data_IF_279996117285
#
_entry.id   IF_279996117285
#
_cell.length_a   1.000
_cell.length_b   1.000
_cell.length_c   1.000
_cell.angle_alpha   90.00
_cell.angle_beta   90.00
_cell.angle_gamma   90.00
#
_symmetry.space_group_name_H-M   'P 1'
#
loop_
_entity.id
_entity.type
_entity.pdbx_description
1 polymer ?
#
# COMPACT_ATOMS: atom_id res chain seq x y z
N UNK A 1 -31.73 44.95 42.39
CA UNK A 1 -31.00 44.89 41.22
C UNK A 1 -29.57 44.66 41.49
N UNK A 2 -28.51 43.77 41.79
CA UNK A 2 -27.31 43.94 41.41
C UNK A 2 -26.64 43.09 40.45
N UNK A 3 -26.56 43.60 39.07
CA UNK A 3 -25.66 43.05 37.77
C UNK A 3 -24.67 42.73 38.54
N UNK A 4 -24.14 41.53 37.99
CA UNK A 4 -22.79 40.84 37.90
C UNK A 4 -22.26 41.28 36.70
N UNK A 5 -21.18 42.07 36.71
CA UNK A 5 -19.96 41.82 35.06
C UNK A 5 -19.12 40.74 35.02
N UNK A 6 -19.80 39.60 33.94
CA UNK A 6 -18.75 38.64 34.16
C UNK A 6 -18.07 39.15 32.79
N UNK A 7 -16.55 39.06 33.83
CA UNK A 7 -15.18 39.16 32.97
C UNK A 7 -14.73 38.18 31.96
N UNK A 8 -15.41 38.12 30.51
CA UNK A 8 -14.54 37.05 29.32
C UNK A 8 -13.15 36.94 29.93
N UNK A 9 -12.41 35.93 30.46
CA UNK A 9 -11.32 36.34 29.60
C UNK A 9 -10.53 35.53 28.50
N UNK A 10 -10.16 36.32 27.43
CA UNK A 10 -10.06 35.75 26.14
C UNK A 10 -8.46 35.09 26.41
N UNK A 11 -8.61 33.81 26.29
CA UNK A 11 -7.05 32.83 26.14
C UNK A 11 -6.81 33.12 24.70
N UNK A 12 -5.57 34.16 24.06
CA UNK A 12 -4.90 34.54 23.17
C UNK A 12 -4.60 33.21 23.31
N UNK A 13 -4.83 31.97 22.35
CA UNK A 13 -3.77 30.94 21.64
C UNK A 13 -3.02 31.34 20.64
N UNK A 14 -1.98 31.47 20.98
CA UNK A 14 -0.95 31.79 19.94
C UNK A 14 -0.69 30.75 19.34
N UNK A 15 -1.06 30.17 18.27
CA UNK A 15 -0.71 29.18 17.67
C UNK A 15 0.65 29.33 16.91
N UNK A 16 1.70 28.79 17.69
CA UNK A 16 2.82 28.89 17.08
C UNK A 16 2.83 27.73 16.00
N UNK A 17 2.78 28.25 14.63
CA UNK A 17 3.54 27.18 13.47
C UNK A 17 4.64 26.66 13.85
N UNK A 18 4.93 25.61 14.55
CA UNK A 18 6.39 25.09 14.48
C UNK A 18 6.32 24.53 13.14
N UNK A 19 6.88 25.35 12.11
CA UNK A 19 7.98 24.93 10.97
C UNK A 19 8.85 24.04 11.52
N UNK A 20 8.98 22.66 11.41
CA UNK A 20 10.03 22.34 11.84
C UNK A 20 11.72 22.40 10.86
N UNK A 21 12.77 22.32 11.30
CA UNK A 21 14.01 22.57 10.82
C UNK A 21 14.28 21.11 9.58
N UNK A 22 14.76 21.31 8.34
CA UNK A 22 15.58 20.76 7.54
C UNK A 22 17.06 20.17 8.13
N UNK A 23 17.01 19.01 8.53
CA UNK A 23 18.47 18.48 8.79
C UNK A 23 19.07 17.65 7.85
N UNK A 24 19.98 18.00 6.77
CA UNK A 24 20.42 17.65 5.99
C UNK A 24 21.65 16.16 6.96
N UNK A 25 21.47 14.81 6.36
CA UNK A 25 22.48 13.87 6.27
C UNK A 25 23.76 14.24 5.80
N UNK A 26 24.79 13.83 5.95
CA UNK A 26 25.57 14.39 5.24
C UNK A 26 26.07 12.92 4.05
N UNK A 27 25.55 12.11 4.55
CA UNK A 27 25.14 10.60 3.05
C UNK A 27 24.21 9.74 3.65
N UNK A 28 23.77 9.15 2.73
CA UNK A 28 23.26 7.69 3.22
C UNK A 28 23.43 6.57 3.78
N UNK A 29 25.23 6.79 4.52
CA UNK A 29 25.19 5.99 5.18
C UNK A 29 24.57 5.94 6.54
N UNK A 30 24.44 5.11 7.12
CA UNK A 30 24.01 4.45 8.41
C UNK A 30 24.26 5.48 9.68
N UNK A 31 25.65 5.73 10.09
CA UNK A 31 26.36 6.69 10.42
C UNK A 31 25.79 8.56 10.57
N UNK A 32 25.74 8.60 9.13
CA UNK A 32 25.41 9.78 9.06
C UNK A 32 24.21 10.39 9.35
N UNK A 33 22.90 9.77 8.59
CA UNK A 33 21.36 9.52 8.85
C UNK A 33 21.05 9.19 10.27
N UNK A 34 22.04 8.41 11.15
CA UNK A 34 21.25 8.72 12.26
C UNK A 34 22.39 9.91 13.40
N UNK A 35 22.92 10.36 12.95
CA UNK A 35 23.62 12.00 13.59
C UNK A 35 23.02 12.90 13.07
N UNK A 36 22.26 12.66 11.67
CA UNK A 36 21.04 13.87 11.51
C UNK A 36 19.74 13.71 12.55
N UNK A 37 19.70 11.97 12.94
CA UNK A 37 18.05 11.91 13.27
C UNK A 37 18.43 12.66 14.99
N UNK A 38 19.96 12.21 15.71
CA UNK A 38 20.30 12.50 16.66
C UNK A 38 20.23 13.75 17.24
N UNK A 39 20.18 14.68 16.13
CA UNK A 39 19.99 16.68 15.84
C UNK A 39 18.46 16.94 15.67
N UNK A 40 17.62 15.89 15.45
CA UNK A 40 16.62 16.17 15.08
C UNK A 40 15.54 16.31 16.35
N UNK A 41 14.47 17.01 16.39
CA UNK A 41 13.64 17.56 17.24
C UNK A 41 12.00 17.62 16.80
N UNK A 42 10.88 17.28 17.28
CA UNK A 42 9.61 16.99 17.19
C UNK A 42 9.23 18.08 15.98
N UNK A 43 8.64 17.56 14.86
CA UNK A 43 8.27 18.62 13.90
C UNK A 43 9.79 18.24 12.64
N UNK A 44 10.86 17.99 12.86
CA UNK A 44 11.62 18.47 11.66
C UNK A 44 11.27 17.55 10.85
N UNK A 45 12.24 17.87 9.80
CA UNK A 45 12.59 17.15 8.51
C UNK A 45 14.19 16.62 8.03
N UNK A 46 14.13 14.89 8.45
CA UNK A 46 15.66 15.22 8.40
C UNK A 46 15.89 14.57 6.93
N UNK A 47 16.95 14.79 6.11
CA UNK A 47 16.60 14.73 4.77
C UNK A 47 17.90 13.65 4.27
N UNK A 48 17.80 12.61 3.46
CA UNK A 48 18.77 12.24 2.87
C UNK A 48 19.13 12.00 1.74
N UNK A 49 20.35 12.47 1.20
CA UNK A 49 20.59 13.02 -0.07
C UNK A 49 20.25 11.92 -0.69
N UNK A 50 20.57 12.27 -2.16
CA UNK A 50 20.52 11.09 -3.21
C UNK A 50 21.77 10.50 -3.40
N UNK A 51 21.77 8.86 -4.32
CA UNK A 51 22.57 8.55 -3.67
C UNK A 51 22.71 6.78 -3.58
N UNK A 52 23.54 5.83 -4.21
CA UNK A 52 23.53 4.34 -3.56
C UNK A 52 24.13 4.44 -2.58
N UNK A 53 23.84 4.24 -1.31
CA UNK A 53 24.48 3.86 -0.16
C UNK A 53 24.30 2.49 0.48
N UNK A 54 25.57 1.71 0.40
CA UNK A 54 25.50 0.18 1.14
C UNK A 54 25.42 0.80 2.25
N UNK A 55 24.17 -0.08 3.12
CA UNK A 55 23.52 0.00 4.47
C UNK A 55 23.77 -1.50 5.38
N UNK A 56 24.42 -1.06 6.04
CA UNK A 56 24.73 -2.39 7.47
C UNK A 56 24.59 -1.62 8.85
N UNK A 57 23.75 -2.51 9.51
CA UNK A 57 23.60 -2.19 10.88
C UNK A 57 21.86 -1.52 10.87
N UNK A 58 21.45 -1.03 12.17
CA UNK A 58 20.06 -0.36 12.31
C UNK A 58 20.10 1.31 12.62
N UNK A 59 19.25 1.82 12.05
CA UNK A 59 18.81 3.61 11.91
C UNK A 59 17.69 3.20 13.51
N UNK A 60 17.79 3.72 14.45
CA UNK A 60 17.00 3.83 15.35
C UNK A 60 16.43 5.20 15.36
N UNK A 61 15.18 5.68 15.27
CA UNK A 61 14.40 6.83 15.28
C UNK A 61 12.96 7.06 16.46
N UNK A 62 12.55 7.88 16.97
CA UNK A 62 11.43 8.26 17.68
C UNK A 62 10.54 8.56 16.70
N UNK A 63 9.36 8.92 17.21
CA UNK A 63 8.35 9.07 16.23
C UNK A 63 8.12 10.84 16.81
N UNK A 64 7.81 11.38 15.82
CA UNK A 64 7.75 13.03 16.02
C UNK A 64 8.97 13.77 14.87
N UNK A 65 9.27 12.83 13.74
CA UNK A 65 10.09 13.67 13.00
C UNK A 65 9.14 13.01 11.58
N UNK A 66 10.06 13.50 10.61
CA UNK A 66 9.83 13.02 8.89
C UNK A 66 11.23 12.82 8.60
N UNK A 67 11.28 11.51 7.88
CA UNK A 67 12.93 11.04 7.58
C UNK A 67 12.36 10.86 5.87
N UNK A 68 12.66 11.56 4.82
CA UNK A 68 12.86 11.51 3.92
C UNK A 68 14.17 11.54 2.85
N UNK A 69 13.94 10.59 1.94
CA UNK A 69 15.20 10.66 0.31
C UNK A 69 14.71 11.77 -0.64
N UNK A 70 15.19 11.71 -1.40
CA UNK A 70 15.19 12.86 -2.51
C UNK A 70 13.63 11.83 -3.51
N UNK A 71 13.78 10.79 -3.60
CA UNK A 71 12.67 10.33 -3.84
C UNK A 71 12.91 8.58 -3.96
N UNK A 72 12.19 7.50 -4.40
CA UNK A 72 12.41 6.10 -4.82
C UNK A 72 13.40 5.68 -5.81
N UNK A 73 14.01 6.62 -6.40
CA UNK A 73 15.04 6.47 -7.93
C UNK A 73 15.78 6.90 -7.56
N UNK A 74 15.84 8.16 -6.43
CA UNK A 74 17.04 9.22 -6.11
C UNK A 74 18.03 8.19 -4.94
N UNK A 75 17.63 8.08 -3.84
CA UNK A 75 18.09 7.53 -2.85
C UNK A 75 17.76 5.99 -2.09
N UNK A 76 18.96 5.63 -2.88
CA UNK A 76 18.69 4.08 -2.61
C UNK A 76 19.59 3.56 -1.34
N UNK A 77 19.09 2.57 -0.52
CA UNK A 77 19.70 2.16 0.81
C UNK A 77 19.88 0.27 0.38
N UNK A 78 20.77 -0.01 0.11
CA UNK A 78 21.57 -1.28 -0.10
C UNK A 78 22.23 -2.59 1.03
N UNK A 79 21.27 -3.15 1.59
CA UNK A 79 21.99 -4.42 2.37
C UNK A 79 23.24 -4.70 1.74
N UNK A 80 24.19 -5.37 2.61
CA UNK A 80 25.22 -5.82 1.95
C UNK A 80 25.99 -7.06 2.89
N UNK A 81 24.89 -7.50 3.99
CA UNK A 81 25.02 -8.67 4.56
C UNK A 81 23.81 -8.98 5.27
N UNK A 82 24.12 -9.77 5.82
CA UNK A 82 23.05 -10.86 6.80
C UNK A 82 22.82 -10.03 8.15
N UNK A 83 21.41 -9.88 8.37
CA UNK A 83 21.25 -9.81 9.25
C UNK A 83 19.89 -9.64 10.08
N UNK A 84 19.24 -9.81 11.22
CA UNK A 84 18.25 -9.65 11.80
C UNK A 84 17.76 -8.47 12.41
N UNK A 85 19.13 -7.47 12.57
CA UNK A 85 18.81 -6.10 12.44
C UNK A 85 17.59 -5.54 11.42
N UNK A 86 16.77 -4.48 11.66
CA UNK A 86 15.76 -3.91 11.04
C UNK A 86 16.45 -2.88 10.45
N UNK A 87 16.37 -2.44 8.94
CA UNK A 87 16.59 -1.13 8.72
C UNK A 87 16.38 -0.06 9.34
N UNK A 88 15.01 0.31 9.89
CA UNK A 88 14.89 1.55 10.46
C UNK A 88 13.92 0.54 11.82
N UNK A 89 14.25 1.26 13.34
CA UNK A 89 13.50 1.00 13.99
C UNK A 89 12.86 2.46 14.33
N UNK A 90 11.58 2.34 14.41
CA UNK A 90 10.74 3.05 15.02
C UNK A 90 9.69 3.24 15.93
N UNK A 91 10.18 3.94 17.27
CA UNK A 91 9.72 4.48 18.11
C UNK A 91 8.37 4.79 18.61
N UNK A 92 7.62 4.62 18.54
CA UNK A 92 5.63 5.52 19.05
C UNK A 92 5.68 5.43 20.87
N UNK A 93 6.60 5.26 21.59
CA UNK A 93 5.86 4.97 23.14
C UNK A 93 5.90 6.59 23.21
N UNK A 94 6.28 7.74 22.39
CA UNK A 94 5.71 9.19 22.52
C UNK A 94 4.24 9.61 22.38
N UNK A 95 3.91 8.72 21.73
CA UNK A 95 2.09 8.54 20.79
C UNK A 95 2.77 9.42 19.57
N UNK A 96 3.58 10.28 19.41
CA UNK A 96 3.42 11.73 18.12
C UNK A 96 3.64 10.86 17.00
N UNK A 97 3.14 11.57 15.78
CA UNK A 97 2.96 11.08 14.22
C UNK A 97 4.50 10.71 13.98
N UNK A 98 4.90 9.95 13.18
CA UNK A 98 5.76 9.85 12.16
C UNK A 98 5.67 9.06 11.29
N UNK A 99 6.72 10.04 9.83
CA UNK A 99 6.77 9.54 8.41
C UNK A 99 8.19 9.33 8.03
N UNK A 100 7.68 8.03 7.35
CA UNK A 100 9.74 7.39 6.15
C UNK A 100 9.05 7.79 5.21
N UNK A 101 9.90 8.10 4.20
CA UNK A 101 9.37 8.43 2.90
C UNK A 101 10.20 8.91 1.61
N UNK A 102 9.80 8.46 0.33
CA UNK A 102 10.65 8.83 -0.71
C UNK A 102 12.10 8.51 -1.11
N UNK A 103 12.19 6.73 -1.01
CA UNK A 103 13.66 6.10 -1.00
C UNK A 103 13.59 5.38 -1.76
N UNK A 104 14.18 4.19 -1.79
CA UNK A 104 14.58 2.42 -2.16
C UNK A 104 14.89 1.89 -0.90
N UNK A 105 14.62 1.21 0.00
CA UNK A 105 15.46 0.09 0.60
C UNK A 105 15.12 -1.65 0.01
N UNK A 106 16.89 -1.73 -0.63
CA UNK A 106 17.31 -3.13 -1.48
C UNK A 106 17.54 -3.98 -0.42
N UNK A 107 16.84 -5.14 0.46
CA UNK A 107 17.26 -6.11 0.93
C UNK A 107 18.29 -6.89 -0.29
N UNK A 108 18.54 -8.54 0.59
CA UNK A 108 19.68 -9.14 0.46
C UNK A 108 18.42 -10.51 0.29
N UNK A 109 17.65 -10.89 0.12
CA UNK A 109 17.17 -12.22 0.02
C UNK A 109 17.67 -13.17 -1.21
N UNK A 110 17.35 -14.94 -0.66
CA UNK A 110 17.54 -15.38 0.38
C UNK A 110 18.15 -15.03 2.00
N UNK A 111 18.60 -13.98 1.71
CA UNK A 111 19.37 -13.48 2.92
C UNK A 111 18.50 -12.66 3.84
N UNK A 112 18.91 -13.03 5.17
CA UNK A 112 17.91 -12.35 6.37
C UNK A 112 18.60 -10.58 6.27
N UNK A 113 17.41 -9.84 6.20
CA UNK A 113 17.36 -8.42 5.70
C UNK A 113 16.40 -7.63 5.52
N UNK A 114 16.10 -7.62 7.15
CA UNK A 114 14.84 -7.37 7.22
C UNK A 114 14.59 -5.49 6.76
N UNK A 115 13.57 -4.45 6.64
CA UNK A 115 13.09 -3.19 5.83
C UNK A 115 13.06 -2.69 7.21
N UNK A 116 11.43 -2.04 7.91
CA UNK A 116 11.48 -1.50 8.71
C UNK A 116 10.28 -2.04 10.04
N UNK A 117 10.58 -1.58 10.96
CA UNK A 117 9.72 -1.67 12.43
C UNK A 117 9.51 -0.78 12.88
N UNK A 118 8.01 -0.54 13.19
CA UNK A 118 7.61 -0.12 14.19
C UNK A 118 7.33 -0.62 15.95
N UNK A 119 7.86 -0.43 16.89
CA UNK A 119 7.95 -0.38 17.70
C UNK A 119 6.70 0.22 19.07
N UNK A 120 6.45 -0.20 20.22
CA UNK A 120 5.65 0.48 20.93
C UNK A 120 4.57 1.52 20.63
N UNK A 121 3.42 0.44 19.55
CA UNK A 121 2.40 1.02 19.40
C UNK A 121 2.44 2.59 18.43
N UNK A 122 3.01 2.75 17.56
CA UNK A 122 3.00 4.12 16.18
C UNK A 122 2.04 4.60 16.06
N UNK A 123 1.40 5.65 16.70
CA UNK A 123 0.00 6.52 16.22
C UNK A 123 -0.04 7.55 15.28
N UNK A 124 -0.45 7.60 14.03
CA UNK A 124 -0.91 8.78 13.25
C UNK A 124 0.61 8.65 12.05
N UNK A 125 1.07 7.39 11.81
CA UNK A 125 2.28 6.97 10.93
C UNK A 125 1.78 7.34 9.81
N UNK A 126 2.52 7.57 9.04
CA UNK A 126 2.74 7.42 7.30
C UNK A 126 4.29 6.61 6.36
N UNK A 127 4.10 5.79 6.21
CA UNK A 127 5.32 5.09 5.59
C UNK A 127 4.57 5.15 4.19
N UNK A 128 5.50 6.14 3.28
CA UNK A 128 4.82 6.69 2.07
C UNK A 128 6.04 6.39 0.73
N UNK A 129 5.95 6.29 -0.67
CA UNK A 129 6.71 6.27 -1.43
C UNK A 129 8.32 5.68 -1.29
N UNK A 130 7.80 4.31 -0.93
CA UNK A 130 9.10 3.66 -0.80
C UNK A 130 9.39 2.70 -1.61
N UNK A 131 10.21 2.06 -2.09
CA UNK A 131 10.32 0.68 -2.69
C UNK A 131 11.10 -0.24 -1.84
N UNK A 132 10.32 -1.19 -1.68
CA UNK A 132 10.89 -2.49 -1.29
C UNK A 132 11.42 -3.45 -1.76
N UNK A 133 12.42 -4.18 -1.68
CA UNK A 133 12.78 -4.45 -2.65
C UNK A 133 13.83 -5.63 -2.13
N UNK A 134 13.22 -7.06 -2.54
CA UNK A 134 14.41 -8.43 -1.42
C UNK A 134 14.54 -8.00 -0.01
N UNK A 135 13.48 -7.70 0.40
CA UNK A 135 14.01 -7.62 2.35
C UNK A 135 13.75 -9.08 2.62
N UNK A 136 14.24 -9.68 3.54
CA UNK A 136 13.79 -10.84 3.60
C UNK A 136 13.43 -10.90 5.59
N UNK A 137 12.82 -11.77 5.91
CA UNK A 137 11.97 -12.01 7.25
C UNK A 137 10.44 -10.89 6.86
N UNK A 138 10.69 -9.41 6.78
CA UNK A 138 9.46 -8.62 6.86
C UNK A 138 10.23 -7.44 5.96
N UNK A 139 9.32 -6.68 5.27
CA UNK A 139 10.25 -5.35 4.36
C UNK A 139 9.38 -4.27 5.42
N UNK A 140 8.21 -4.46 5.94
CA UNK A 140 7.56 -3.54 7.07
C UNK A 140 7.01 -4.70 8.30
N UNK A 141 7.06 -4.29 9.81
CA UNK A 141 6.80 -5.07 10.08
C UNK A 141 6.32 -4.05 11.86
N UNK A 142 4.25 -3.95 12.03
CA UNK A 142 4.39 -3.03 13.43
C UNK A 142 4.30 -4.00 14.38
N UNK A 143 4.27 -3.19 15.89
CA UNK A 143 3.86 -4.08 16.76
C UNK A 143 3.07 -3.15 17.70
N UNK A 144 2.20 -4.10 18.90
CA UNK A 144 1.33 -2.95 19.88
C UNK A 144 0.30 -2.27 18.90
N UNK A 145 -0.47 -1.32 19.74
CA UNK A 145 -1.36 -1.17 18.71
C UNK A 145 -1.23 0.26 18.37
N UNK A 146 -0.40 -0.55 16.56
CA UNK A 146 -0.03 0.58 15.84
C UNK A 146 -1.10 0.83 15.12
N UNK A 147 -1.54 2.41 14.84
CA UNK A 147 -2.15 2.95 13.67
C UNK A 147 -1.87 4.16 12.65
N UNK A 148 -2.12 3.95 11.26
CA UNK A 148 -1.73 5.27 10.93
C UNK A 148 -1.94 4.23 9.06
N UNK A 149 -1.02 4.98 8.19
CA UNK A 149 -1.53 4.68 6.86
C UNK A 149 0.54 3.97 5.91
N UNK A 150 0.23 2.97 5.38
CA UNK A 150 1.38 2.55 4.28
C UNK A 150 0.85 2.85 2.90
N UNK A 151 1.45 3.94 2.52
CA UNK A 151 0.68 4.08 0.86
C UNK A 151 1.62 4.63 0.28
N UNK A 152 1.22 4.36 -1.58
CA UNK A 152 1.97 5.03 -2.21
C UNK A 152 3.35 3.82 -1.89
N UNK A 153 3.76 2.74 -1.60
CA UNK A 153 4.47 1.89 -1.37
C UNK A 153 4.67 0.82 -2.47
N UNK A 154 6.20 0.23 -3.17
CA UNK A 154 6.21 -0.10 -3.78
C UNK A 154 6.90 -1.69 -3.63
N UNK A 155 6.25 -2.96 -3.29
CA UNK A 155 7.25 -4.19 -2.74
C UNK A 155 7.31 -4.87 -3.87
N UNK A 156 8.67 -5.44 -3.99
CA UNK A 156 9.29 -6.40 -4.90
C UNK A 156 9.80 -7.26 -4.58
N UNK A 157 9.20 -8.28 -4.77
CA UNK A 157 9.99 -9.75 -4.53
C UNK A 157 10.89 -9.97 -3.28
N UNK A 158 9.98 -9.28 -2.25
CA UNK A 158 10.11 -9.75 -0.66
C UNK A 158 9.45 -10.72 -0.11
N UNK A 159 10.82 -11.15 0.82
CA UNK A 159 10.80 -12.94 1.36
C UNK A 159 9.68 -13.40 2.59
N UNK A 160 9.32 -13.88 2.76
CA UNK A 160 8.04 -14.70 3.66
C UNK A 160 7.14 -13.48 3.97
N UNK A 161 7.59 -12.04 4.46
CA UNK A 161 5.86 -10.90 4.10
C UNK A 161 6.66 -9.42 3.71
N UNK A 162 6.02 -9.07 3.30
CA UNK A 162 6.07 -7.82 2.59
C UNK A 162 5.45 -6.86 3.84
N UNK A 163 4.38 -6.66 4.34
CA UNK A 163 3.76 -6.16 5.31
C UNK A 163 3.29 -7.10 6.34
N UNK A 164 3.51 -6.89 7.40
CA UNK A 164 2.99 -7.99 8.90
C UNK A 164 2.88 -6.68 10.27
N UNK A 165 1.59 -6.86 10.29
CA UNK A 165 0.58 -5.80 11.75
C UNK A 165 0.62 -7.11 12.75
N UNK A 166 1.35 -7.01 13.33
CA UNK A 166 1.23 -7.36 14.84
C UNK A 166 0.64 -6.17 15.90
N UNK A 167 -0.33 -6.82 16.73
CA UNK A 167 -1.33 -5.90 17.36
C UNK A 167 -0.36 -6.29 18.91
N UNK A 168 -0.86 -5.84 19.70
CA UNK A 168 -0.71 -5.95 21.15
C UNK A 168 -1.50 -7.04 22.48
N UNK A 169 -1.82 -7.67 21.40
CA UNK A 169 -2.12 -9.16 22.07
C UNK A 169 -3.72 -9.31 22.85
N UNK A 170 -3.79 -10.03 23.97
CA UNK A 170 -4.57 -9.61 24.84
C UNK A 170 -5.97 -8.46 25.21
N UNK A 171 -4.87 -7.39 24.83
CA UNK A 171 -5.46 -6.00 25.11
C UNK A 171 -6.13 -5.37 24.08
N UNK A 172 -5.71 -6.33 22.65
CA UNK A 172 -6.61 -5.86 21.43
C UNK A 172 -7.75 -6.58 21.39
N UNK A 173 -7.72 -7.60 22.05
CA UNK A 173 -9.08 -8.79 22.34
C UNK A 173 -10.37 -8.22 23.63
N UNK A 174 -9.79 -7.79 24.38
CA UNK A 174 -10.37 -6.62 25.42
C UNK A 174 -11.16 -5.58 24.68
N UNK A 175 -10.84 -5.05 23.25
CA UNK A 175 -11.14 -3.69 23.30
C UNK A 175 -12.42 -3.95 21.90
N UNK A 176 -13.58 -3.03 21.74
CA UNK A 176 -14.37 -3.40 21.23
C UNK A 176 -13.81 -3.47 19.38
N UNK A 177 -14.57 -3.88 18.80
CA UNK A 177 -13.72 -3.58 17.08
C UNK A 177 -14.64 -2.69 16.60
N UNK A 178 -14.26 -2.09 16.03
CA UNK A 178 -14.67 -0.40 15.15
C UNK A 178 -13.95 -0.46 14.39
N UNK A 179 -15.06 -1.68 12.88
CA UNK A 179 -14.37 -1.34 11.48
C UNK A 179 -15.00 0.10 10.87
N UNK A 180 -14.50 0.32 10.10
CA UNK A 180 -15.10 1.41 9.12
C UNK A 180 -14.11 2.76 10.54
N UNK A 181 -13.72 2.16 11.27
CA UNK A 181 -12.67 3.31 12.17
C UNK A 181 -11.57 3.80 11.81
N UNK A 182 -10.82 4.32 12.75
CA UNK A 182 -8.88 4.59 12.58
C UNK A 182 -7.97 3.75 13.13
N UNK A 183 -8.69 2.82 14.39
CA UNK A 183 -7.87 1.99 15.15
C UNK A 183 -7.32 1.15 14.25
N UNK A 184 -7.02 1.13 13.25
CA UNK A 184 -5.89 0.62 12.25
C UNK A 184 -4.86 0.76 11.63
N UNK A 185 -4.00 -0.33 11.27
CA UNK A 185 -2.82 -0.39 10.26
C UNK A 185 -3.77 -0.23 8.85
N UNK A 186 -3.54 0.96 8.19
CA UNK A 186 -4.25 0.75 6.79
C UNK A 186 -2.59 0.75 5.69
N UNK A 187 -2.95 -0.07 4.99
CA UNK A 187 -2.00 -0.28 3.43
C UNK A 187 -2.92 -0.14 2.57
N UNK A 188 -2.67 1.08 1.62
CA UNK A 188 -3.44 1.64 0.75
C UNK A 188 -2.75 2.27 -1.21
N UNK A 189 -2.85 2.15 -1.87
CA UNK A 189 -2.59 2.16 -2.87
C UNK A 189 -1.05 1.60 -3.20
N UNK A 190 -0.94 0.47 -2.26
CA UNK A 190 0.16 0.32 -2.46
C UNK A 190 0.02 -0.75 -4.05
N UNK A 191 1.44 -1.35 -4.62
CA UNK A 191 1.92 -2.46 -5.21
C UNK A 191 2.80 -3.14 -5.10
N UNK A 192 2.46 -4.56 -5.10
CA UNK A 192 3.02 -5.64 -4.55
C UNK A 192 3.32 -7.00 -5.65
N UNK A 193 4.09 -7.11 -5.78
CA UNK A 193 4.88 -8.69 -7.01
C UNK A 193 6.36 -9.27 -6.18
N UNK A 194 5.18 -10.88 -6.30
CA UNK A 194 6.39 -12.04 -6.24
C UNK A 194 6.77 -12.62 -7.49
N UNK A 195 7.76 -12.46 -8.00
CA UNK A 195 7.60 -13.27 -9.49
C UNK A 195 9.37 -14.00 -9.35
N UNK A 196 10.34 -13.51 -8.50
CA UNK A 196 11.52 -14.17 -8.52
C UNK A 196 11.71 -14.43 -7.32
N UNK A 197 11.31 -15.19 -6.59
CA UNK A 197 11.04 -16.01 -4.82
C UNK A 197 11.67 -17.23 -5.72
N UNK A 198 12.69 -17.93 -4.85
CA UNK A 198 13.55 -19.22 -4.74
C UNK A 198 12.95 -19.95 -3.54
N UNK A 199 12.71 -19.56 -2.78
CA UNK A 199 11.51 -20.05 -2.00
C UNK A 199 10.17 -19.72 -1.52
N UNK A 200 9.33 -20.19 -2.11
CA UNK A 200 7.95 -19.38 -2.11
C UNK A 200 6.79 -20.12 -0.52
N UNK A 201 8.18 -20.65 0.07
CA UNK A 201 6.94 -21.35 1.36
C UNK A 201 6.96 -19.60 2.39
N UNK A 202 5.35 -19.67 2.72
CA UNK A 202 4.93 -18.38 3.48
C UNK A 202 5.46 -17.20 2.77
N UNK A 203 5.64 -16.71 1.38
CA UNK A 203 5.76 -15.99 1.05
C UNK A 203 4.45 -15.09 0.89
N UNK A 204 3.43 -13.90 1.83
CA UNK A 204 2.37 -13.39 1.82
C UNK A 204 2.59 -11.70 1.12
N UNK A 205 1.68 -11.09 1.11
CA UNK A 205 1.63 -9.46 0.60
C UNK A 205 1.49 -8.96 2.06
N UNK A 206 0.33 -9.51 2.90
CA UNK A 206 -0.09 -8.97 4.53
C UNK A 206 -0.38 -10.04 5.06
N UNK A 207 0.04 -9.63 6.35
CA UNK A 207 -0.59 -10.92 7.42
C UNK A 207 -0.18 -10.38 8.34
N UNK A 208 -1.01 -11.14 9.66
CA UNK A 208 -1.62 -10.23 11.07
C UNK A 208 -1.32 -11.26 11.92
N UNK A 209 -1.01 -11.08 12.99
CA UNK A 209 -1.41 -11.68 13.90
C UNK A 209 -1.09 -11.31 15.31
N UNK A 210 -1.01 -11.68 16.46
CA UNK A 210 -0.91 -10.71 17.95
C UNK A 210 -1.91 -9.81 17.98
N UNK A 211 -2.96 -10.18 17.57
CA UNK A 211 -4.07 -9.23 17.79
C UNK A 211 -4.39 -8.09 17.13
N UNK A 212 -4.31 -7.51 15.89
CA UNK A 212 -3.59 -6.83 15.22
C UNK A 212 -5.17 -6.14 14.91
N UNK A 213 -4.96 -5.02 14.14
CA UNK A 213 -6.24 -4.25 13.71
C UNK A 213 -5.25 -3.59 12.20
N UNK A 214 -6.57 -4.45 10.80
CA UNK A 214 -5.60 -3.49 9.81
C UNK A 214 -6.69 -3.50 9.05
N UNK A 215 -5.98 -2.83 8.16
CA UNK A 215 -6.89 -2.48 6.68
C UNK A 215 -6.21 -2.63 5.46
N UNK A 216 -6.83 -3.65 4.46
CA UNK A 216 -5.96 -3.58 3.28
C UNK A 216 -6.39 -3.09 2.27
N UNK A 217 -6.75 -2.11 1.54
CA UNK A 217 -7.18 -1.27 0.62
C UNK A 217 -7.18 -0.58 -0.83
N UNK A 218 -7.76 -1.12 -2.11
CA UNK A 218 -7.33 -0.11 -3.07
C UNK A 218 -5.92 -0.55 -3.77
N UNK A 219 -5.23 -1.32 -3.03
CA UNK A 219 -3.94 -2.41 -3.73
C UNK A 219 -4.15 -2.78 -4.91
N UNK A 220 -2.89 -2.71 -5.39
CA UNK A 220 -2.87 -3.62 -6.78
C UNK A 220 -1.60 -5.09 -6.62
N UNK A 221 -1.71 -6.34 -6.69
CA UNK A 221 -0.94 -7.22 -6.75
C UNK A 221 -0.67 -7.92 -8.34
N UNK A 222 0.87 -8.34 -8.68
CA UNK A 222 0.84 -8.62 -10.14
C UNK A 222 2.24 -10.25 -9.62
N UNK A 223 1.18 -11.43 -9.52
CA UNK A 223 2.50 -12.38 -8.72
C UNK A 223 2.51 -13.26 -10.13
N UNK A 224 4.31 -13.97 -9.80
CA UNK A 224 3.84 -15.28 -10.86
C UNK A 224 3.53 -16.44 -10.00
N UNK A 225 3.87 -17.47 -10.05
CA UNK A 225 3.65 -18.50 -9.76
C UNK A 225 4.04 -18.82 -8.19
N UNK A 226 3.09 -19.08 -7.23
CA UNK A 226 3.70 -19.10 -5.70
C UNK A 226 2.94 -19.94 -4.72
N UNK A 227 3.80 -20.87 -4.27
CA UNK A 227 2.58 -21.82 -3.37
C UNK A 227 1.74 -21.32 -2.10
N UNK A 228 2.07 -20.07 -1.47
CA UNK A 228 0.96 -19.40 -0.29
C UNK A 228 -0.01 -18.54 -0.67
N UNK A 229 -1.00 -17.92 -0.15
CA UNK A 229 -1.44 -17.23 -0.09
C UNK A 229 -1.03 -15.63 -0.36
N UNK A 230 -1.65 -15.19 -1.03
CA UNK A 230 -1.33 -12.99 -1.28
C UNK A 230 -1.89 -12.49 0.54
N UNK A 231 -2.77 -12.48 0.55
CA UNK A 231 -3.09 -11.91 1.96
C UNK A 231 -3.65 -13.12 3.11
N UNK A 232 -3.13 -12.80 4.23
CA UNK A 232 -3.25 -13.33 5.35
C UNK A 232 -3.83 -12.98 6.35
N UNK A 233 -4.58 -13.75 7.43
CA UNK A 233 -4.68 -13.64 9.00
C UNK A 233 -4.82 -14.79 9.46
N UNK A 234 -3.98 -14.63 10.31
CA UNK A 234 -3.60 -16.02 11.28
C UNK A 234 -4.10 -16.02 12.24
N UNK A 235 -4.88 -17.14 12.78
CA UNK A 235 -5.14 -17.74 14.12
C UNK A 235 -3.83 -17.61 15.15
N UNK A 236 -4.26 -18.22 16.34
CA UNK A 236 -3.81 -18.39 17.55
C UNK A 236 -2.31 -19.07 17.45
N UNK A 237 -1.90 -19.62 16.51
CA UNK A 237 -1.51 -21.15 16.50
C UNK A 237 0.36 -20.81 16.62
N UNK A 238 0.81 -19.93 15.95
CA UNK A 238 2.60 -19.28 16.09
C UNK A 238 2.61 -18.08 16.27
N UNK A 239 3.60 -18.07 16.89
CA UNK A 239 3.46 -16.68 17.15
C UNK A 239 3.27 -16.52 18.55
N UNK A 240 2.29 -15.21 18.86
CA UNK A 240 1.62 -14.47 19.83
C UNK A 240 0.61 -15.70 20.50
N UNK A 241 0.26 -15.09 22.08
CA UNK A 241 -0.82 -15.89 22.33
C UNK A 241 -2.43 -15.85 21.53
N UNK A 242 -2.76 -14.70 21.12
CA UNK A 242 -3.90 -14.03 20.22
C UNK A 242 -3.26 -14.48 18.73
N UNK A 243 -4.73 -14.83 18.13
CA UNK A 243 -4.32 -14.64 16.60
C UNK A 243 -5.29 -13.29 16.14
N UNK A 244 -5.54 -13.11 15.14
CA UNK A 244 -5.85 -11.51 14.43
C UNK A 244 -7.18 -11.15 14.94
N UNK A 245 -7.27 -9.86 15.58
CA UNK A 245 -8.56 -9.41 15.71
C UNK A 245 -9.60 -9.27 15.37
N UNK A 246 -9.57 -8.10 14.21
CA UNK A 246 -10.05 -7.81 13.20
C UNK A 246 -9.16 -7.13 11.97
N UNK A 247 -10.10 -7.43 11.00
CA UNK A 247 -9.18 -6.94 9.09
C UNK A 247 -10.37 -5.90 8.65
N UNK A 248 -10.12 -5.42 7.40
CA UNK A 248 -10.98 -4.79 6.47
C UNK A 248 -10.40 -5.17 5.43
N UNK A 249 -10.60 -5.86 4.13
CA UNK A 249 -9.74 -6.44 2.96
C UNK A 249 -11.03 -6.00 2.06
N UNK A 250 -10.74 -4.65 1.33
CA UNK A 250 -11.80 -4.37 0.22
C UNK A 250 -11.16 -3.35 -1.24
N UNK A 251 -12.07 -3.88 -1.96
CA UNK A 251 -11.63 -2.82 -3.54
C UNK A 251 -9.57 -3.13 -3.43
N UNK A 252 -9.53 -4.16 -3.40
CA UNK A 252 -7.94 -4.36 -3.78
C UNK A 252 -8.13 -5.17 -5.49
N UNK A 253 -7.03 -4.84 -6.15
CA UNK A 253 -6.86 -6.08 -7.24
C UNK A 253 -5.84 -7.31 -7.42
N UNK A 254 -6.21 -8.35 -7.26
CA UNK A 254 -5.50 -9.14 -6.90
C UNK A 254 -4.90 -10.37 -7.96
N UNK A 255 -3.85 -9.96 -8.64
CA UNK A 255 -3.22 -10.78 -9.50
C UNK A 255 -2.09 -11.90 -9.54
N UNK A 256 -2.50 -13.10 -10.25
CA UNK A 256 -0.85 -13.71 -9.77
C UNK A 256 -1.70 -15.23 -11.36
N UNK A 257 -0.26 -15.40 -11.39
CA UNK A 257 -0.68 -16.46 -12.26
C UNK A 257 -1.03 -17.73 -11.68
N UNK A 258 0.15 -18.48 -10.52
CA UNK A 258 -0.63 -19.03 -9.85
C UNK A 258 -0.62 -19.02 -7.85
N UNK A 259 -1.36 -19.11 -7.59
CA UNK A 259 -1.82 -19.22 -5.82
C UNK A 259 -2.07 -20.51 -5.33
N UNK A 260 -1.67 -20.78 -4.22
CA UNK A 260 -3.08 -21.81 -3.63
C UNK A 260 -4.16 -21.51 -3.42
N UNK A 261 -4.18 -19.66 -2.80
CA UNK A 261 -5.15 -18.77 -2.27
C UNK A 261 -5.20 -17.90 -2.61
N UNK A 262 -6.16 -17.21 -2.50
CA UNK A 262 -5.71 -15.42 -2.35
C UNK A 262 -5.87 -14.53 -1.29
N UNK A 263 -6.92 -15.25 -0.76
CA UNK A 263 -7.33 -15.09 0.83
C UNK A 263 -7.56 -16.39 1.81
N UNK A 264 -6.34 -15.97 2.60
CA UNK A 264 -6.73 -17.24 4.14
C UNK A 264 -7.10 -16.59 5.33
N UNK A 265 -8.41 -16.68 5.74
CA UNK A 265 -8.79 -16.25 6.77
C UNK A 265 -8.57 -17.41 8.46
N UNK A 266 -8.25 -16.99 9.26
CA UNK A 266 -7.88 -18.13 10.04
C UNK A 266 -8.49 -17.88 11.52
N UNK A 267 -8.93 -16.63 11.78
CA UNK A 267 -9.70 -15.91 12.84
C UNK A 267 -9.66 -14.82 12.66
N UNK A 268 -10.53 -14.13 13.90
CA UNK A 268 -11.08 -12.48 14.02
C UNK A 268 -11.98 -12.36 13.16
N UNK A 269 -12.68 -11.32 13.29
CA UNK A 269 -14.26 -10.79 12.88
C UNK A 269 -13.56 -9.69 11.39
N UNK A 270 -14.34 -9.34 10.78
CA UNK A 270 -14.33 -8.56 9.63
C UNK A 270 -15.03 -8.33 8.41
N UNK A 271 -14.31 -7.45 7.47
CA UNK A 271 -15.60 -7.38 6.05
C UNK A 271 -14.41 -7.71 4.90
N UNK A 272 -14.80 -8.12 4.29
CA UNK A 272 -14.07 -8.84 3.08
C UNK A 272 -14.60 -8.57 1.59
N UNK A 273 -14.65 -7.37 0.98
CA UNK A 273 -15.50 -6.76 -0.42
C UNK A 273 -15.49 -6.21 -1.00
N UNK A 274 -15.82 -6.06 -2.21
CA UNK A 274 -15.49 -5.59 -3.74
C UNK A 274 -14.05 -5.91 -4.00
N UNK A 275 -13.20 -6.81 -3.75
CA UNK A 275 -12.20 -7.40 -4.51
C UNK A 275 -11.91 -7.64 -5.64
N UNK A 276 -11.30 -7.57 -6.35
CA UNK A 276 -11.26 -8.32 -7.78
C UNK A 276 -9.66 -9.30 -7.86
N UNK A 277 -9.93 -10.35 -8.02
CA UNK A 277 -9.15 -11.38 -7.89
C UNK A 277 -8.99 -11.75 -9.70
N UNK A 278 -7.71 -11.94 -10.07
CA UNK A 278 -7.67 -12.66 -11.37
C UNK A 278 -6.37 -13.40 -11.51
N UNK A 279 -6.44 -14.58 -12.31
CA UNK A 279 -5.06 -15.37 -12.32
C UNK A 279 -5.99 -16.85 -11.92
N UNK A 280 -4.72 -17.86 -11.94
CA UNK A 280 -5.19 -19.09 -11.04
C UNK A 280 -5.53 -19.21 -9.24
N UNK A 281 -6.09 -19.74 -8.83
CA UNK A 281 -6.13 -19.88 -7.38
C UNK A 281 -7.07 -20.86 -7.15
N UNK A 282 -6.35 -22.28 -6.27
CA UNK A 282 -7.34 -22.93 -5.83
C UNK A 282 -8.62 -22.88 -5.70
N UNK A 283 -8.36 -21.37 -4.39
CA UNK A 283 -9.67 -21.21 -3.83
C UNK A 283 -9.45 -19.45 -3.90
N UNK A 284 -10.09 -18.76 -4.29
CA UNK A 284 -10.07 -17.33 -3.65
C UNK A 284 -9.93 -16.64 -2.39
N UNK A 285 -11.41 -17.32 -1.93
CA UNK A 285 -11.49 -17.21 -0.21
C UNK A 285 -11.74 -18.27 0.39
N UNK A 286 -10.74 -18.60 1.22
CA UNK A 286 -10.94 -19.84 2.63
C UNK A 286 -10.67 -19.34 3.81
N UNK A 287 -11.55 -20.30 4.34
CA UNK A 287 -11.88 -19.90 5.96
C UNK A 287 -10.99 -20.82 6.47
N UNK A 288 -11.09 -20.89 7.87
CA UNK A 288 -10.59 -22.15 8.84
C UNK A 288 -10.29 -20.78 10.10
N UNK A 289 -10.58 -21.93 11.62
CA UNK A 289 -10.01 -22.12 12.90
C UNK A 289 -8.64 -22.26 12.69
N UNK A 290 -7.46 -21.50 13.24
CA UNK A 290 -6.38 -21.98 13.32
C UNK A 290 -5.61 -22.18 14.47
N UNK A 291 -5.30 -23.21 15.34
CA UNK A 291 -5.59 -22.97 16.79
C UNK A 291 -4.46 -23.40 17.06
N UNK A 292 -4.03 -23.16 18.49
CA UNK A 292 -2.49 -23.41 19.01
C UNK A 292 -2.67 -25.26 19.61
N UNK A 293 -4.14 -25.69 19.61
CA UNK A 293 -4.05 -27.07 20.52
C UNK A 293 -4.38 -28.25 18.88
N UNK A 294 -4.30 -27.50 18.14
CA UNK A 294 -4.52 -28.07 16.93
C UNK A 294 -5.69 -27.49 15.70
N UNK A 295 -5.91 -27.21 14.61
CA UNK A 295 -6.50 -26.70 13.63
C UNK A 295 -8.02 -27.11 13.54
N UNK A 296 -9.11 -26.08 14.21
CA UNK A 296 -10.50 -26.88 13.99
C UNK A 296 -10.56 -27.86 15.69
N UNK A 297 -9.57 -28.24 16.23
CA UNK A 297 -9.70 -29.05 17.89
C UNK A 297 -10.18 -28.16 18.91
N UNK A 298 -11.45 -27.77 19.01
CA UNK A 298 -11.85 -27.15 19.94
C UNK A 298 -13.02 -26.72 20.10
N UNK A 299 -13.81 -26.76 21.50
CA UNK A 299 -15.57 -26.66 21.79
C UNK A 299 -15.91 -25.21 20.76
N UNK A 300 -16.82 -25.08 19.98
CA UNK A 300 -17.70 -24.11 19.90
C UNK A 300 -17.58 -23.03 21.32
N UNK A 301 -17.59 -21.84 21.46
CA UNK A 301 -16.64 -20.64 20.51
C UNK A 301 -15.00 -21.16 20.69
N UNK A 302 -14.51 -21.41 20.15
CA UNK A 302 -12.97 -21.49 19.88
C UNK A 302 -12.34 -19.98 19.97
N UNK A 303 -11.22 -20.03 20.71
CA UNK A 303 -10.80 -19.10 20.85
C UNK A 303 -10.49 -18.74 19.40
N UNK A 304 -10.44 -17.05 19.21
CA UNK A 304 -10.01 -15.95 18.21
C UNK A 304 -10.68 -16.64 16.92
N UNK A 305 -11.62 -17.64 16.66
CA UNK A 305 -12.37 -18.18 15.93
C UNK A 305 -13.17 -16.71 15.25
N UNK A 306 -13.53 -16.94 13.67
CA UNK A 306 -14.65 -16.17 12.83
C UNK A 306 -15.67 -16.34 14.10
N UNK A 307 -16.50 -15.09 14.14
CA UNK A 307 -17.65 -14.86 14.61
C UNK A 307 -18.14 -14.15 14.10
N UNK A 308 -17.99 -13.02 13.16
CA UNK A 308 -18.79 -11.93 12.47
C UNK A 308 -18.06 -11.74 11.31
N UNK A 309 -17.61 -12.29 10.17
CA UNK A 309 -17.07 -12.01 9.10
C UNK A 309 -18.19 -12.15 7.84
N UNK A 310 -18.23 -10.82 7.25
CA UNK A 310 -19.25 -10.58 6.17
C UNK A 310 -18.43 -10.49 4.66
N UNK A 311 -18.85 -10.57 3.76
CA UNK A 311 -18.37 -10.85 2.53
C UNK A 311 -19.38 -10.79 1.59
N UNK A 312 -18.83 -9.94 0.50
CA UNK A 312 -19.54 -9.35 -0.48
C UNK A 312 -19.05 -8.69 -1.93
N UNK A 313 -19.59 -9.00 -2.80
CA UNK A 313 -19.29 -7.74 -4.05
C UNK A 313 -17.49 -8.17 -4.34
N UNK A 314 -17.24 -9.43 -3.91
CA UNK A 314 -15.92 -9.85 -4.51
C UNK A 314 -15.97 -10.66 -5.97
N UNK A 315 -14.92 -10.31 -6.98
CA UNK A 315 -15.02 -11.19 -8.00
C UNK A 315 -13.53 -11.99 -7.98
N UNK A 316 -14.29 -13.09 -8.82
CA UNK A 316 -13.09 -14.00 -8.91
C UNK A 316 -12.98 -14.17 -10.88
N UNK A 317 -11.73 -14.01 -11.73
CA UNK A 317 -11.89 -13.85 -13.08
C UNK A 317 -13.12 -13.69 -13.81
N UNK A 318 -13.79 -12.72 -13.50
CA UNK A 318 -14.71 -11.91 -13.73
C UNK A 318 -15.97 -12.58 -13.36
N UNK A 319 -16.28 -13.42 -12.59
CA UNK A 319 -17.43 -13.35 -11.79
C UNK A 319 -17.49 -13.17 -10.12
N UNK A 320 -18.73 -13.09 -9.75
CA UNK A 320 -19.34 -12.80 -8.45
C UNK A 320 -18.90 -13.86 -7.61
N UNK A 321 -17.99 -13.59 -6.68
CA UNK A 321 -17.79 -15.14 -5.44
C UNK A 321 -19.04 -15.18 -4.67
N UNK A 322 -20.04 -16.34 -4.59
CA UNK A 322 -20.99 -16.39 -3.99
C UNK A 322 -20.79 -17.40 -3.12
N UNK A 323 -19.85 -17.91 -2.91
CA UNK A 323 -19.70 -19.03 -1.93
C UNK A 323 -18.04 -19.04 -1.39
N UNK A 324 -17.44 -19.31 -0.33
CA UNK A 324 -16.22 -19.48 0.07
C UNK A 324 -16.38 -21.07 0.70
N UNK A 325 -14.88 -21.45 0.63
CA UNK A 325 -14.28 -22.73 1.25
C UNK A 325 -14.42 -22.45 2.95
N UNK A 326 -14.88 -23.76 3.66
CA UNK A 326 -14.63 -23.75 4.87
C UNK A 326 -14.10 -24.60 5.50
N UNK A 327 -12.97 -24.99 5.70
CA UNK A 327 -12.13 -25.91 6.18
C UNK A 327 -12.60 -26.60 7.52
N UNK A 328 -12.95 -26.42 8.70
CA UNK A 328 -13.72 -26.34 9.67
C UNK A 328 -15.01 -26.10 9.95
N UNK A 329 -16.48 -26.82 8.92
CA UNK A 329 -17.48 -25.92 9.13
C UNK A 329 -18.63 -26.63 10.21
N UNK A 330 -18.09 -27.33 10.93
CA UNK A 330 -18.65 -27.42 12.21
C UNK A 330 -18.63 -26.36 13.51
N UNK A 331 -17.45 -25.19 13.07
CA UNK A 331 -16.96 -24.25 13.96
C UNK A 331 -17.50 -22.98 13.31
N UNK A 332 -17.27 -22.95 12.05
CA UNK A 332 -18.00 -21.37 11.33
C UNK A 332 -18.62 -22.09 9.90
N UNK A 333 -19.86 -21.27 10.63
CA UNK A 333 -21.37 -21.72 10.22
C UNK A 333 -21.75 -19.92 9.29
N UNK A 334 -22.12 -20.41 7.80
CA UNK A 334 -23.00 -19.46 6.95
C UNK A 334 -24.38 -19.05 7.47
N UNK A 335 -24.27 -17.73 8.05
CA UNK A 335 -25.12 -17.08 8.69
C UNK A 335 -25.41 -16.95 10.09
N UNK A 336 -24.41 -17.59 10.88
CA UNK A 336 -23.92 -17.35 12.27
C UNK A 336 -22.55 -16.65 12.55
N UNK A 337 -21.54 -17.24 11.89
CA UNK A 337 -20.15 -16.76 12.13
C UNK A 337 -19.59 -15.94 11.15
N UNK A 338 -20.07 -16.18 9.71
CA UNK A 338 -19.84 -15.49 8.57
C UNK A 338 -20.98 -15.42 7.54
N UNK A 339 -21.50 -14.26 6.85
CA UNK A 339 -22.41 -13.77 5.88
C UNK A 339 -21.62 -13.45 4.55
N UNK A 340 -22.13 -13.99 3.48
CA UNK A 340 -22.19 -13.43 2.17
C UNK A 340 -22.96 -12.53 1.79
N UNK A 341 -23.28 -11.74 2.69
CA UNK A 341 -24.00 -10.27 2.59
C UNK A 341 -23.61 -9.01 3.03
N UNK A 342 -23.47 -7.74 2.64
CA UNK A 342 -23.46 -6.19 2.84
C UNK A 342 -23.26 -5.97 4.64
N UNK A 343 -22.09 -6.31 5.24
CA UNK A 343 -22.53 -5.91 6.64
C UNK A 343 -23.70 -4.76 6.88
N UNK A 344 -25.01 -5.03 7.47
CA UNK A 344 -25.78 -3.69 7.59
C UNK A 344 -25.04 -2.63 8.52
N UNK A 345 -24.98 -1.46 7.97
CA UNK A 345 -24.68 -0.45 8.97
C UNK A 345 -23.37 -0.11 8.51
N UNK A 346 -22.39 -0.98 8.20
CA UNK A 346 -21.33 -0.82 7.58
C UNK A 346 -20.62 0.38 7.01
N UNK A 347 -20.19 1.34 7.13
CA UNK A 347 -19.10 2.69 6.41
C UNK A 347 -17.71 2.41 6.44
N UNK A 348 -17.49 2.33 5.41
CA UNK A 348 -15.65 1.69 5.44
C UNK A 348 -15.22 3.63 5.89
N UNK A 349 -14.10 3.27 6.34
CA UNK A 349 -13.26 4.39 6.58
C UNK A 349 -12.88 5.38 5.58
N UNK A 350 -13.18 6.72 5.61
CA UNK A 350 -12.63 7.70 4.61
C UNK A 350 -11.14 7.50 3.84
N UNK A 351 -11.44 7.59 2.22
CA UNK A 351 -10.70 7.22 1.33
C UNK A 351 -10.18 8.39 0.33
N UNK A 352 -9.66 9.14 0.24
CA UNK A 352 -7.76 8.34 0.70
C UNK A 352 -7.65 8.64 2.09
N UNK A 353 -6.69 7.92 2.76
CA UNK A 353 -7.07 7.87 4.58
C UNK A 353 -6.22 9.39 4.69
N UNK A 354 -7.40 9.99 5.66
CA UNK A 354 -6.45 11.67 6.16
C UNK A 354 -5.28 11.69 5.89
N UNK A 355 -4.24 10.96 6.64
CA UNK A 355 -2.81 11.00 6.63
C UNK A 355 -2.27 11.24 5.22
N UNK A 356 -2.97 10.93 4.17
CA UNK A 356 -2.52 11.12 2.86
C UNK A 356 -2.13 12.35 2.63
N UNK A 357 -3.29 13.43 2.81
CA UNK A 357 -3.23 14.84 2.38
C UNK A 357 -2.56 15.45 2.82
N UNK A 358 -1.62 15.70 2.11
CA UNK A 358 -0.94 17.26 2.23
C UNK A 358 -1.57 18.54 2.52
N UNK A 359 -1.10 19.58 3.10
CA UNK A 359 -1.77 20.92 3.29
C UNK A 359 -1.11 21.63 1.86
N UNK A 360 -2.60 21.94 1.47
CA UNK A 360 -1.64 22.64 0.04
C UNK A 360 -1.30 21.74 -1.29
N UNK A 361 -1.46 20.06 -1.25
CA UNK A 361 -1.52 19.66 -2.15
C UNK A 361 -2.48 19.06 -2.47
N UNK A 362 -3.01 18.88 -3.53
CA UNK A 362 -4.27 18.61 -4.11
C UNK A 362 -3.77 16.76 -3.97
N UNK A 363 -4.54 15.95 -3.77
CA UNK A 363 -4.28 14.37 -3.38
C UNK A 363 -3.54 13.41 -4.56
N UNK A 364 -2.92 13.13 -5.31
CA UNK A 364 -2.64 12.38 -6.17
C UNK A 364 -3.78 11.21 -6.70
N UNK A 365 -4.43 11.90 -7.73
CA UNK A 365 -5.50 10.51 -7.91
C UNK A 365 -4.55 9.30 -8.46
N UNK A 366 -5.30 8.03 -7.34
CA UNK A 366 -4.52 6.90 -7.21
C UNK A 366 -4.22 6.85 -8.76
N UNK A 367 -2.93 5.81 -8.52
CA UNK A 367 -2.20 5.38 -9.93
C UNK A 367 -3.24 4.08 -9.78
N UNK A 368 -3.91 3.90 -10.39
CA UNK A 368 -4.54 2.79 -11.15
C UNK A 368 -4.04 1.98 -12.16
N UNK A 369 -2.97 0.96 -12.19
CA UNK A 369 -3.28 0.13 -13.53
C UNK A 369 -4.58 -0.53 -13.49
N UNK A 370 -5.08 -0.50 -15.00
CA UNK A 370 -6.20 -1.38 -14.54
C UNK A 370 -5.65 -1.48 -16.72
N UNK A 371 -5.15 -2.66 -17.35
CA UNK A 371 -6.56 -3.09 -18.82
C UNK A 371 -7.34 -3.29 -17.77
N UNK A 372 -8.50 -3.11 -18.28
CA UNK A 372 -10.32 -3.76 -18.16
C UNK A 372 -10.77 -3.39 -19.33
N UNK A 373 -11.08 -4.34 -20.59
CA UNK A 373 -12.21 -4.26 -21.70
C UNK A 373 -13.32 -3.73 -21.30
N UNK A 374 -14.24 -3.08 -21.81
CA UNK A 374 -15.43 -2.36 -21.59
C UNK A 374 -15.77 -0.74 -21.45
N UNK A 375 -16.45 -0.27 -21.86
CA UNK A 375 -17.00 1.33 -21.51
C UNK A 375 -16.40 2.36 -20.57
N UNK A 376 -14.94 2.19 -20.40
CA UNK A 376 -13.88 3.14 -19.97
C UNK A 376 -13.39 3.77 -21.04
N UNK A 377 -13.19 5.02 -21.13
CA UNK A 377 -11.94 5.45 -21.75
C UNK A 377 -10.55 5.03 -21.37
N UNK A 378 -10.25 3.62 -21.73
CA UNK A 378 -8.77 3.02 -21.48
C UNK A 378 -7.74 3.90 -21.99
N UNK A 379 -6.75 4.38 -21.00
CA UNK A 379 -5.44 4.91 -20.72
C UNK A 379 -4.51 3.89 -20.75
N UNK A 380 -3.55 2.74 -20.81
CA UNK A 380 -2.79 2.32 -20.71
C UNK A 380 -1.18 2.59 -21.32
N UNK A 381 0.05 2.12 -20.66
CA UNK A 381 1.30 2.86 -21.23
C UNK A 381 1.82 1.31 -20.98
N UNK A 382 2.47 1.21 -21.99
CA UNK A 382 3.43 0.19 -22.07
C UNK A 382 5.00 0.28 -21.89
N UNK A 383 5.72 0.26 -20.81
CA UNK A 383 6.82 0.51 -20.30
C UNK A 383 7.21 1.78 -20.30
N UNK A 384 8.81 2.40 -20.17
CA UNK A 384 9.40 3.99 -19.58
C UNK A 384 10.34 3.82 -20.94
N UNK A 385 10.33 5.08 -21.75
CA UNK A 385 11.22 5.31 -22.39
C UNK A 385 12.91 5.36 -21.78
N UNK A 386 13.59 4.70 -22.76
CA UNK A 386 14.92 4.18 -22.22
C UNK A 386 16.20 5.27 -23.39
N UNK A 387 17.42 5.55 -22.44
CA UNK A 387 18.60 6.24 -23.40
C UNK A 387 19.14 5.15 -24.39
N UNK A 388 18.62 4.16 -24.80
CA UNK A 388 19.20 3.32 -25.71
C UNK A 388 17.97 3.58 -27.04
N UNK A 389 17.31 3.93 -27.39
CA UNK A 389 16.19 4.48 -28.40
C UNK A 389 14.82 3.34 -28.15
N UNK A 390 14.72 3.18 -27.45
CA UNK A 390 13.50 2.83 -26.58
C UNK A 390 12.23 3.84 -26.63
N UNK A 391 11.31 3.72 -27.87
CA UNK A 391 10.22 4.11 -27.05
C UNK A 391 9.13 4.24 -26.19
N UNK A 392 8.27 4.64 -25.78
CA UNK A 392 6.99 3.81 -24.93
C UNK A 392 6.47 3.77 -25.72
N UNK A 393 5.63 2.75 -26.07
CA UNK A 393 4.03 2.46 -26.03
C UNK A 393 3.14 2.69 -25.62
N UNK A 394 2.54 3.47 -26.04
CA UNK A 394 0.77 4.01 -25.48
C UNK A 394 -0.30 3.37 -26.29
N UNK A 395 -1.05 2.90 -25.61
CA UNK A 395 -2.82 2.28 -25.81
C UNK A 395 -3.84 3.20 -25.31
N UNK A 396 -4.36 3.71 -25.90
CA UNK A 396 -5.76 3.35 -25.28
C UNK A 396 -6.86 2.92 -26.26
N UNK A 397 -7.99 2.83 -25.53
CA UNK A 397 -9.40 2.81 -26.37
C UNK A 397 -10.19 4.23 -26.34
N UNK A 398 -11.03 3.79 -27.40
CA UNK A 398 -11.89 4.91 -27.90
C UNK A 398 -13.02 3.99 -28.37
N UNK A 399 -14.19 4.62 -27.28
CA UNK A 399 -15.24 4.06 -27.10
C UNK A 399 -16.33 3.55 -28.59
N UNK A 400 -16.77 2.56 -28.26
CA UNK A 400 -17.99 1.88 -29.28
C UNK A 400 -19.06 3.45 -29.35
N UNK A 401 -18.89 4.84 -30.25
CA UNK A 401 -20.53 5.75 -30.04
C UNK A 401 -21.08 4.67 -31.44
N UNK A 402 -22.35 5.47 -31.75
CA UNK A 402 -23.24 4.78 -32.87
C UNK A 402 -22.29 4.73 -34.19
N UNK A 403 -22.63 3.60 -34.29
CA UNK A 403 -21.59 2.84 -35.93
C UNK A 403 -21.19 3.94 -37.22
N UNK A 404 -20.01 4.41 -36.65
CA UNK A 404 -19.39 5.30 -37.88
C UNK A 404 -19.32 6.32 -37.73
N UNK A 405 -18.70 6.92 -36.26
CA UNK A 405 -18.54 8.57 -36.17
C UNK A 405 -17.36 8.41 -35.74
N UNK A 406 -16.56 9.20 -36.04
CA UNK A 406 -15.28 9.72 -35.67
C UNK A 406 -15.15 10.36 -34.54
N UNK A 407 -14.52 9.72 -33.73
CA UNK A 407 -14.22 10.82 -32.14
C UNK A 407 -13.39 11.37 -31.97
N UNK A 408 -13.36 13.14 -31.35
CA UNK A 408 -11.86 13.76 -30.97
C UNK A 408 -11.23 13.35 -29.89
N UNK A 409 -10.16 12.88 -30.11
CA UNK A 409 -9.21 12.54 -29.38
C UNK A 409 -7.87 13.59 -29.32
N UNK A 410 -7.79 14.04 -28.32
CA UNK A 410 -6.29 14.97 -28.02
C UNK A 410 -5.35 13.74 -27.13
N UNK A 411 -3.86 13.80 -26.95
CA UNK A 411 -3.05 13.07 -26.33
C UNK A 411 -1.89 14.11 -26.38
N UNK A 412 -1.53 14.28 -25.17
CA UNK A 412 -1.23 14.93 -24.83
C UNK A 412 0.34 14.32 -23.60
N UNK A 413 1.33 15.22 -23.24
CA UNK A 413 2.10 15.28 -22.46
C UNK A 413 2.82 16.46 -21.53
N UNK A 414 2.88 15.95 -20.32
CA UNK A 414 2.84 17.17 -19.27
C UNK A 414 4.34 16.88 -18.29
N UNK A 415 4.94 17.65 -18.15
CA UNK A 415 6.18 17.64 -17.07
C UNK A 415 5.38 17.58 -15.64
N UNK A 416 6.00 17.24 -14.42
CA UNK A 416 6.24 17.57 -12.93
C UNK A 416 5.11 19.00 -12.75
N UNK A 417 5.63 19.81 -13.56
CA UNK A 417 5.19 20.86 -13.08
C UNK A 417 3.87 21.81 -13.83
N UNK A 418 3.51 20.67 -14.12
CA UNK A 418 1.99 20.57 -15.57
C UNK A 418 1.91 21.24 -16.61
N UNK A 419 3.58 21.48 -17.47
CA UNK A 419 3.54 22.43 -18.31
C UNK A 419 3.43 21.10 -19.92
N UNK A 420 3.23 21.96 -20.58
CA UNK A 420 2.80 21.16 -22.07
C UNK A 420 4.10 21.19 -22.86
N UNK A 421 4.70 19.48 -22.83
CA UNK A 421 6.22 19.06 -23.10
C UNK A 421 5.60 18.90 -24.55
N UNK A 422 4.81 18.58 -24.79
CA UNK A 422 4.06 17.63 -26.91
C UNK A 422 2.97 17.37 -26.48
N UNK A 423 2.18 17.64 -27.84
CA UNK A 423 1.23 16.44 -28.40
C UNK A 423 1.41 15.58 -29.61
N UNK A 424 1.27 14.06 -28.49
CA UNK A 424 1.37 13.22 -29.72
C UNK A 424 0.26 13.51 -30.37
N UNK A 425 -1.18 13.01 -30.49
CA UNK A 425 -1.90 13.16 -31.28
C UNK A 425 -3.24 14.52 -30.91
N UNK A 426 -3.73 15.32 -32.00
CA UNK A 426 -5.09 16.03 -31.57
C UNK A 426 -5.52 16.02 -33.13
N UNK A 427 -6.54 15.16 -33.07
CA UNK A 427 -7.67 15.27 -34.37
C UNK A 427 -8.74 14.09 -33.83
N UNK A 428 -9.19 13.35 -35.07
CA UNK A 428 -10.68 12.23 -34.96
C UNK A 428 -9.93 10.73 -35.06
N UNK A 429 -10.66 9.97 -34.27
CA UNK A 429 -10.18 8.22 -34.37
C UNK A 429 -11.10 7.82 -34.51
N UNK A 430 -11.40 6.39 -34.85
CA UNK A 430 -12.48 5.25 -34.81
C UNK A 430 -12.83 4.85 -33.78
N UNK A 431 -14.00 4.15 -33.16
CA UNK A 431 -13.66 2.98 -32.03
C UNK A 431 -12.93 2.41 -32.12
N UNK A 432 -11.92 1.81 -30.84
CA UNK A 432 -11.09 0.53 -31.08
C UNK A 432 -10.16 0.81 -30.56
N UNK A 433 -9.36 -0.14 -30.21
CA UNK A 433 -8.02 0.02 -29.87
C UNK A 433 -6.90 0.96 -30.88
N UNK A 434 -6.02 1.76 -30.19
CA UNK A 434 -5.08 2.79 -30.14
C UNK A 434 -3.44 2.45 -30.28
N UNK A 435 -2.54 2.51 -30.57
CA UNK A 435 -1.25 2.72 -30.41
C UNK A 435 -0.49 4.03 -30.63
N UNK A 436 0.32 4.64 -29.80
CA UNK A 436 0.91 5.71 -30.31
C UNK A 436 2.29 5.12 -29.25
N UNK A 437 3.51 6.37 -29.79
CA UNK A 437 4.54 5.84 -29.44
C UNK A 437 5.31 7.68 -29.33
N UNK A 438 6.22 7.57 -27.80
CA UNK A 438 6.87 8.52 -27.48
C UNK A 438 8.02 7.89 -27.61
N UNK A 439 9.11 9.05 -27.91
CA UNK A 439 10.43 8.27 -27.62
C UNK A 439 11.12 9.49 -26.57
N UNK A 440 10.39 10.15 -25.76
CA UNK A 440 11.03 10.85 -24.95
C UNK A 440 11.84 12.32 -25.30
N UNK A 441 11.40 12.80 -26.20
CA UNK A 441 11.38 14.19 -27.17
C UNK A 441 10.22 15.51 -26.57
N UNK A 442 10.25 16.42 -26.58
CA UNK A 442 9.22 17.70 -26.89
C UNK A 442 8.84 17.81 -27.96
N UNK A 443 8.33 18.29 -28.14
CA UNK A 443 7.60 19.14 -29.14
C UNK A 443 8.19 19.91 -30.30
N UNK A 444 9.71 20.46 -29.61
CA UNK A 444 10.59 20.96 -30.33
C UNK A 444 11.95 19.88 -30.82
N UNK A 445 11.26 18.49 -30.29
CA UNK A 445 13.00 18.08 -31.09
C UNK A 445 13.93 17.76 -29.44
N UNK A 446 13.45 18.41 -28.49
CA UNK A 446 14.70 18.71 -27.30
C UNK A 446 14.65 17.41 -26.62
N UNK A 447 15.47 16.62 -26.21
CA UNK A 447 15.46 15.35 -25.16
C UNK A 447 15.09 16.13 -24.17
N UNK A 448 13.51 15.25 -23.19
CA UNK A 448 13.24 16.03 -22.02
C UNK A 448 14.49 14.70 -21.00
N UNK A 449 14.01 15.78 -19.81
CA UNK A 449 15.19 15.24 -18.59
C UNK A 449 14.38 13.71 -18.29
N UNK A 450 15.49 13.28 -17.56
CA UNK A 450 14.90 11.60 -16.81
C UNK A 450 13.51 12.34 -15.74
N UNK A 451 12.75 11.60 -15.67
CA UNK A 451 11.52 11.92 -14.55
C UNK A 451 10.17 11.31 -15.43
N UNK A 452 9.01 11.77 -14.04
CA UNK A 452 8.03 11.32 -14.61
C UNK A 452 7.32 12.44 -15.39
N UNK A 453 6.37 11.84 -16.48
CA UNK A 453 5.63 12.95 -17.21
C UNK A 453 3.89 12.50 -17.37
N UNK A 454 3.43 12.91 -17.05
CA UNK A 454 1.95 12.90 -17.15
C UNK A 454 1.43 13.16 -18.65
N UNK A 455 0.59 11.76 -18.90
CA UNK A 455 0.09 11.44 -20.42
C UNK A 455 -1.52 11.86 -20.28
N UNK A 456 -2.24 12.81 -20.25
CA UNK A 456 -3.42 13.09 -20.58
C UNK A 456 -3.99 12.74 -21.84
N UNK A 457 -5.17 12.28 -21.98
CA UNK A 457 -6.15 11.19 -22.97
C UNK A 457 -7.73 12.18 -23.11
N UNK A 458 -7.35 13.26 -23.97
CA UNK A 458 -9.06 13.40 -24.03
C UNK A 458 -9.87 12.73 -25.06
N UNK A 459 -11.22 12.00 -24.52
CA UNK A 459 -11.31 11.63 -25.69
C UNK A 459 -13.15 12.25 -25.32
N UNK A 460 -13.73 12.70 -26.33
CA UNK A 460 -15.26 13.58 -26.60
C UNK A 460 -15.48 14.61 -25.26
N UNK A 461 -14.00 15.30 -24.60
CA UNK A 461 -14.30 16.16 -23.66
C UNK A 461 -14.26 15.09 -22.32
N UNK A 462 -14.29 13.74 -22.17
CA UNK A 462 -13.63 13.08 -21.04
C UNK A 462 -11.88 13.06 -20.88
N UNK A 463 -11.84 13.15 -19.96
CA UNK A 463 -10.09 13.32 -19.73
C UNK A 463 -9.66 11.98 -18.84
N UNK A 464 -8.33 11.96 -18.98
CA UNK A 464 -7.65 10.39 -18.33
C UNK A 464 -6.41 10.80 -18.50
N UNK A 465 -5.72 10.43 -17.44
CA UNK A 465 -4.42 10.93 -17.20
C UNK A 465 -3.79 9.74 -16.83
N UNK A 466 -2.78 9.46 -16.88
CA UNK A 466 -1.60 8.28 -17.25
C UNK A 466 -0.22 8.53 -16.67
N UNK A 467 1.08 8.22 -16.16
CA UNK A 467 2.13 8.33 -16.18
C UNK A 467 3.08 7.54 -17.11
N UNK A 468 4.04 8.34 -17.10
CA UNK A 468 5.20 7.07 -17.81
C UNK A 468 6.55 8.05 -18.04
N UNK A 469 7.50 7.44 -17.35
CA UNK A 469 8.71 7.41 -17.45
C UNK A 469 9.99 7.45 -18.56
N UNK A 470 10.41 8.76 -18.64
CA UNK A 470 11.95 8.51 -18.99
C UNK A 470 12.81 8.44 -18.11
N UNK A 471 13.99 7.15 -18.07
CA UNK A 471 15.03 6.94 -17.59
C UNK A 471 16.06 6.91 -18.83
N UNK A 472 17.18 7.44 -18.39
CA UNK A 472 18.41 7.82 -18.99
C UNK A 472 19.50 7.18 -17.99
N UNK A 473 20.60 6.54 -18.87
CA UNK A 473 21.63 6.43 -17.86
C UNK A 473 22.34 7.27 -16.98
#
# INVERSE_FOLDING_TARGET
>A
MKFFSVFTLFLLFTIYSVSGEVINAKSGSRTDIQAAINLARQGDLVRIPAGTFNYDGSISMKAGITLMGEGQDKTVLKRTGSTSSYAFNIDGSNGLPARISGMTITGIAPTKSPGIKLINGCKNFRIDHITFRRCFDRAIETHGQCKGVIDHCTFIDNWYTAVVVYGDEVASWSRPINLGGDDAVFVEDCYFEQKNIGDDHMSHHVASNNGPRYVFRYNTTDDGYMSPQAIDVHGNKFGGIRGSRNYEIYKNKVQAEHRWLGMLIRGGDGVIWGNELTGDYTRPIDLMHEGRDGDGNCAYPCDDQIRSLYIWDNNYNGRTISSVNVRHPSLIKLGRDYFMTKMPGYVPYPYPHPLTVEPGVEPPTAVISKRVEGEAHGLSVEGGVNSSGSSARIHFSVPQSVSGQMIPVKLKIYNVQGELVRTLFEGQKKAGMHEMTWDGFSGNRQKLANGIYTLELEIDGVRVNGQIVIYGR
#
